data_IF_625712769871
#
_entry.id   IF_625712769871
#
_cell.length_a   1.000
_cell.length_b   1.000
_cell.length_c   1.000
_cell.angle_alpha   90.00
_cell.angle_beta   90.00
_cell.angle_gamma   90.00
#
_symmetry.space_group_name_H-M   'P 1'
#
loop_
_entity.id
_entity.type
_entity.pdbx_description
1 polymer ?
#
# COMPACT_ATOMS: atom_id res chain seq x y z
N UNK A 1 5.27 -8.91 -19.95
CA UNK A 1 3.62 -9.04 -19.73
C UNK A 1 2.72 -7.32 -19.46
N UNK A 2 2.37 -6.46 -20.05
CA UNK A 2 2.40 -5.02 -19.27
C UNK A 2 1.99 -5.33 -17.67
N UNK A 3 2.03 -4.35 -16.70
CA UNK A 3 2.15 -4.02 -15.57
C UNK A 3 0.80 -3.80 -15.32
N UNK A 4 -0.07 -4.28 -14.40
CA UNK A 4 -1.44 -4.09 -14.29
C UNK A 4 -1.99 -3.21 -12.74
N UNK A 5 -2.92 -2.23 -12.36
CA UNK A 5 -2.99 -1.74 -11.68
C UNK A 5 -3.01 -2.49 -10.07
N UNK A 6 -2.99 -3.86 -10.54
CA UNK A 6 -2.72 -4.75 -9.16
C UNK A 6 -1.12 -5.16 -8.98
N UNK A 7 -0.92 -4.84 -9.92
CA UNK A 7 0.71 -4.97 -9.57
C UNK A 7 1.78 -3.59 -8.85
N UNK A 8 0.85 -2.67 -8.84
CA UNK A 8 1.14 -1.40 -7.95
C UNK A 8 0.67 -1.34 -7.07
N UNK A 9 -0.56 -2.20 -6.70
CA UNK A 9 -1.17 -2.19 -5.41
C UNK A 9 -0.76 -3.28 -4.42
N UNK A 10 -0.25 -4.08 -5.63
CA UNK A 10 0.50 -4.95 -4.18
C UNK A 10 1.86 -4.78 -3.63
N UNK A 11 2.35 -3.74 -4.64
CA UNK A 11 4.39 -3.00 -4.28
C UNK A 11 3.39 -1.83 -2.78
N UNK A 12 2.10 -1.40 -3.19
CA UNK A 12 1.94 -0.54 -1.57
C UNK A 12 1.65 -0.76 -0.57
N UNK A 13 0.81 -1.93 -0.96
CA UNK A 13 0.19 -2.99 0.23
C UNK A 13 1.55 -3.33 1.36
N UNK A 14 2.91 -3.87 0.32
CA UNK A 14 3.74 -4.39 1.43
C UNK A 14 4.65 -2.97 1.73
N UNK A 15 4.96 -2.19 1.03
CA UNK A 15 5.15 -1.04 1.55
C UNK A 15 4.52 -0.57 2.95
N UNK A 16 2.94 -0.55 2.86
CA UNK A 16 1.93 -0.27 3.85
C UNK A 16 2.82 -1.50 5.58
N UNK A 17 2.68 -2.60 4.81
CA UNK A 17 3.09 -3.60 5.97
C UNK A 17 4.26 -3.63 6.77
N UNK A 18 5.50 -3.25 5.94
CA UNK A 18 6.67 -2.91 5.95
C UNK A 18 6.69 -2.00 6.85
N UNK A 19 5.95 -0.53 6.55
CA UNK A 19 6.64 0.99 6.89
C UNK A 19 5.65 1.47 8.34
N UNK A 20 4.47 0.55 8.32
CA UNK A 20 2.84 1.21 9.35
C UNK A 20 4.07 1.40 10.96
N UNK A 21 4.51 0.36 11.68
CA UNK A 21 5.34 0.10 12.43
C UNK A 21 5.92 1.54 13.04
N UNK A 22 6.41 2.39 11.89
CA UNK A 22 7.37 3.45 12.59
C UNK A 22 6.04 4.84 11.89
N UNK A 23 4.96 4.49 12.09
CA UNK A 23 3.73 5.49 11.27
C UNK A 23 3.95 6.11 10.19
N UNK A 24 4.70 5.32 9.50
CA UNK A 24 4.57 6.16 7.72
C UNK A 24 3.70 5.18 6.78
N UNK A 25 3.04 5.43 6.49
CA UNK A 25 2.28 5.27 5.38
C UNK A 25 2.26 5.98 3.94
N UNK A 26 1.69 4.94 2.70
CA UNK A 26 2.04 5.09 1.95
C UNK A 26 0.39 5.30 1.06
N UNK A 27 -0.50 6.29 0.47
CA UNK A 27 -1.17 6.22 -0.63
C UNK A 27 -1.16 6.16 -2.27
N UNK A 28 -1.34 4.93 -2.60
CA UNK A 28 -1.51 4.82 -4.06
C UNK A 28 -2.66 6.18 -4.80
N UNK A 29 -2.01 6.76 -5.75
CA UNK A 29 -2.60 7.51 -6.58
C UNK A 29 -2.82 7.52 -8.28
N UNK A 30 -2.38 6.10 -8.53
CA UNK A 30 -2.95 5.86 -9.65
C UNK A 30 -1.11 5.54 -10.40
N UNK A 31 -1.29 5.05 -11.31
CA UNK A 31 -0.02 5.07 -12.56
C UNK A 31 -0.70 5.71 -14.11
N UNK A 32 0.50 5.92 -14.65
CA UNK A 32 0.51 6.12 -16.20
C UNK A 32 1.38 5.50 -17.05
N UNK A 33 1.30 5.45 -18.06
CA UNK A 33 1.91 4.74 -19.30
C UNK A 33 2.74 5.66 -20.49
N UNK A 34 3.40 6.71 -19.57
CA UNK A 34 3.86 7.72 -19.98
C UNK A 34 5.09 8.40 -20.15
N UNK A 35 6.37 9.26 -20.75
CA UNK A 35 7.39 9.83 -19.75
C UNK A 35 6.86 11.42 -19.29
N UNK A 36 5.51 11.63 -18.59
CA UNK A 36 4.94 12.55 -18.03
C UNK A 36 6.28 13.03 -17.10
N UNK A 37 5.98 14.42 -16.68
CA UNK A 37 7.23 15.09 -15.84
C UNK A 37 6.81 14.38 -14.81
N UNK A 38 7.71 13.54 -13.91
CA UNK A 38 7.46 13.51 -12.39
C UNK A 38 6.03 14.33 -11.70
N UNK A 39 5.32 13.53 -11.10
CA UNK A 39 4.73 14.97 -10.27
C UNK A 39 5.56 15.16 -9.00
N UNK A 40 5.52 16.38 -8.22
CA UNK A 40 6.39 17.06 -7.67
C UNK A 40 5.73 16.65 -6.14
N UNK A 41 4.81 16.79 -6.07
CA UNK A 41 3.88 16.58 -4.54
C UNK A 41 3.80 14.92 -4.43
N UNK A 42 3.90 14.24 -5.43
CA UNK A 42 4.33 12.36 -5.16
C UNK A 42 5.57 12.09 -5.01
N UNK A 43 6.09 10.91 -4.34
CA UNK A 43 6.87 10.10 -4.62
C UNK A 43 6.93 9.26 -5.92
N UNK A 44 7.25 9.40 -6.89
CA UNK A 44 7.24 8.40 -8.06
C UNK A 44 8.49 7.42 -8.18
N UNK A 45 7.87 6.27 -8.41
CA UNK A 45 8.78 4.90 -8.60
C UNK A 45 8.08 4.76 -10.38
N UNK A 46 9.17 4.81 -10.79
CA UNK A 46 9.57 5.03 -12.08
C UNK A 46 9.75 3.30 -12.14
N UNK A 47 9.23 3.00 -13.43
CA UNK A 47 9.96 0.97 -13.73
C UNK A 47 10.01 1.06 -15.05
N UNK A 48 10.87 0.35 -15.74
CA UNK A 48 11.96 0.70 -16.63
C UNK A 48 11.62 -0.97 -17.15
N UNK A 49 11.45 -1.19 -18.81
CA UNK A 49 11.50 -2.23 -19.11
C UNK A 49 13.05 -2.88 -19.34
N UNK A 50 13.83 -2.31 -19.26
CA UNK A 50 15.40 -2.71 -19.49
C UNK A 50 15.82 -3.01 -18.07
N UNK A 51 16.85 -4.12 -18.24
CA UNK A 51 17.98 -4.38 -16.81
C UNK A 51 18.56 -3.23 -16.54
N UNK A 52 18.03 -2.19 -16.31
CA UNK A 52 18.98 -0.45 -15.85
C UNK A 52 19.11 -0.54 -14.18
N UNK A 53 19.63 -0.40 -13.56
CA UNK A 53 20.27 -0.07 -12.90
C UNK A 53 19.65 0.70 -11.67
N UNK A 54 19.75 0.22 -11.11
CA UNK A 54 19.53 1.16 -9.08
C UNK A 54 19.33 2.77 -9.64
N UNK A 55 18.50 3.82 -9.36
CA UNK A 55 19.04 5.38 -10.05
C UNK A 55 18.27 5.67 -8.30
N UNK A 56 18.55 6.30 -7.97
CA UNK A 56 18.04 6.92 -6.83
C UNK A 56 18.21 8.43 -6.70
N UNK A 57 17.42 9.38 -6.66
CA UNK A 57 17.21 10.66 -6.09
C UNK A 57 16.19 10.64 -5.13
N UNK A 58 16.38 11.74 -3.80
CA UNK A 58 14.81 12.06 -3.11
C UNK A 58 13.73 12.06 -3.56
N UNK A 59 13.96 12.48 -5.43
CA UNK A 59 12.35 12.55 -6.21
C UNK A 59 12.12 11.78 -6.38
N UNK A 60 12.57 10.20 -7.05
CA UNK A 60 11.88 9.29 -7.59
C UNK A 60 12.87 7.70 -7.46
N UNK A 61 12.53 6.69 -7.25
CA UNK A 61 12.89 5.61 -7.86
C UNK A 61 12.55 5.06 -8.91
N UNK A 62 13.60 4.36 -9.79
CA UNK A 62 14.16 3.83 -10.53
C UNK A 62 14.19 2.22 -10.30
N UNK A 63 13.59 1.48 -10.97
CA UNK A 63 13.23 -0.02 -10.80
C UNK A 63 12.88 -0.63 -11.90
N UNK A 64 13.53 -1.38 -12.60
CA UNK A 64 13.59 -2.48 -13.62
C UNK A 64 11.99 -3.49 -13.46
N UNK A 65 11.57 -3.81 -14.66
CA UNK A 65 10.30 -4.36 -14.51
C UNK A 65 10.02 -5.74 -13.90
N UNK A 66 11.79 -6.37 -14.08
CA UNK A 66 11.57 -8.00 -13.43
C UNK A 66 11.70 -8.19 -11.97
N UNK A 67 12.52 -6.97 -11.61
CA UNK A 67 12.72 -6.75 -10.00
C UNK A 67 11.22 -6.47 -9.54
N UNK A 68 10.54 -5.25 -9.80
CA UNK A 68 9.02 -4.87 -9.79
C UNK A 68 7.99 -6.13 -9.10
N UNK A 69 8.27 -7.05 -10.47
CA UNK A 69 7.42 -7.77 -9.88
C UNK A 69 7.73 -9.37 -9.32
N UNK A 70 8.83 -9.54 -9.16
CA UNK A 70 9.40 -10.68 -8.43
C UNK A 70 9.61 -10.13 -7.03
N UNK A 71 10.69 -8.95 -6.62
CA UNK A 71 11.30 -8.60 -5.18
C UNK A 71 10.33 -7.34 -4.64
N UNK A 72 9.15 -7.79 -3.86
CA UNK A 72 8.96 -6.53 -3.25
C UNK A 72 10.16 -6.25 -2.09
N UNK A 73 10.82 -7.13 -1.36
CA UNK A 73 12.09 -6.48 -0.85
C UNK A 73 12.69 -5.49 -1.26
N UNK A 74 12.78 -5.39 -2.56
CA UNK A 74 13.54 -4.35 -2.92
C UNK A 74 13.28 -2.38 -3.17
N UNK A 75 11.71 -2.80 -3.66
CA UNK A 75 11.33 -1.38 -3.37
C UNK A 75 11.24 -0.92 -1.75
N UNK A 76 10.98 -1.68 -1.17
CA UNK A 76 11.29 -1.31 0.20
C UNK A 76 12.72 -1.18 0.36
N UNK A 77 13.56 -1.53 -0.21
CA UNK A 77 14.80 -0.99 0.04
C UNK A 77 15.51 -0.20 -0.39
N UNK A 78 14.59 0.28 -1.85
CA UNK A 78 14.62 1.92 -2.69
C UNK A 78 14.59 2.87 -1.49
N UNK A 79 12.54 3.07 -1.09
CA UNK A 79 11.87 3.58 0.11
C UNK A 79 13.06 3.96 0.57
N UNK A 80 13.36 3.08 1.88
CA UNK A 80 14.45 3.04 2.35
C UNK A 80 15.43 4.01 2.47
N UNK A 81 16.45 3.85 1.71
CA UNK A 81 17.32 5.06 0.51
C UNK A 81 16.42 6.36 0.76
N UNK A 82 15.86 6.73 0.56
CA UNK A 82 15.20 7.79 -0.27
C UNK A 82 14.11 8.48 1.53
N UNK A 83 13.86 7.75 2.17
CA UNK A 83 13.56 7.96 3.58
C UNK A 83 15.62 7.88 4.46
N UNK A 84 16.40 8.60 3.82
CA UNK A 84 17.77 8.56 4.12
C UNK A 84 18.38 7.36 5.66
N UNK A 85 17.76 6.07 4.96
CA UNK A 85 18.86 4.48 6.32
C UNK A 85 19.65 4.63 4.31
N UNK A 86 20.88 4.08 5.16
CA UNK A 86 22.03 3.93 4.56
C UNK A 86 22.10 2.28 4.13
N UNK A 87 22.70 1.52 3.51
CA UNK A 87 23.02 0.02 3.47
C UNK A 87 23.77 0.07 4.79
N UNK A 88 23.70 -1.39 5.47
CA UNK A 88 23.61 -1.70 6.79
C UNK A 88 25.63 -1.90 6.97
N UNK A 89 26.44 -2.51 6.11
CA UNK A 89 27.35 -2.46 5.73
C UNK A 89 28.60 -1.53 4.99
N UNK A 90 27.27 0.10 5.01
CA UNK A 90 28.05 1.23 4.66
C UNK A 90 29.75 1.89 5.17
N UNK A 91 30.31 2.00 4.06
CA UNK A 91 31.80 2.26 5.27
C UNK A 91 32.23 0.91 5.42
N UNK A 92 32.51 0.25 5.68
CA UNK A 92 32.90 -1.50 5.69
C UNK A 92 34.15 -1.79 4.56
N UNK A 93 34.92 -2.06 4.90
CA UNK A 93 36.50 -2.56 3.77
C UNK A 93 35.35 -3.66 3.56
N UNK A 94 35.91 -3.50 2.40
CA UNK A 94 35.54 -5.05 1.25
C UNK A 94 36.88 -6.08 2.34
N UNK A 95 35.69 -7.08 3.15
CA UNK A 95 36.65 -7.75 3.52
C UNK A 95 37.26 -8.72 2.90
N UNK A 96 38.62 -9.19 1.99
CA UNK A 96 39.36 -9.92 1.49
C UNK A 96 39.51 -10.78 2.15
N UNK A 97 38.03 -12.03 2.39
CA UNK A 97 38.74 -13.37 3.24
C UNK A 97 38.44 -14.32 1.64
N UNK A 98 39.42 -15.19 1.55
CA UNK A 98 39.65 -16.59 1.17
C UNK A 98 39.22 -17.49 2.35
N UNK A 99 38.41 -17.72 2.67
CA UNK A 99 38.34 -18.73 4.30
C UNK A 99 39.39 -19.57 4.14
N UNK A 100 40.35 -19.61 5.23
CA UNK A 100 40.73 -20.74 5.09
C UNK A 100 39.78 -21.97 5.76
N UNK A 101 39.24 -21.97 6.19
CA UNK A 101 38.07 -23.23 5.99
C UNK A 101 37.16 -22.76 5.61
N UNK A 102 36.26 -23.79 4.59
CA UNK A 102 35.35 -23.99 3.61
C UNK A 102 34.30 -24.15 5.13
N UNK A 103 33.00 -22.74 5.03
CA UNK A 103 32.30 -22.15 5.80
C UNK A 103 30.70 -23.34 5.07
N UNK A 104 30.56 -24.43 6.06
CA UNK A 104 29.20 -25.16 5.57
C UNK A 104 28.05 -24.99 6.01
N UNK A 105 27.12 -24.57 5.50
CA UNK A 105 26.03 -24.61 5.95
C UNK A 105 25.41 -26.16 6.35
N UNK A 106 25.95 -26.50 7.57
CA UNK A 106 25.08 -27.41 8.38
C UNK A 106 23.82 -27.29 9.26
N UNK A 107 22.42 -26.85 8.32
CA UNK A 107 21.54 -27.85 9.16
C UNK A 107 20.32 -28.30 7.71
N UNK A 108 20.72 -29.85 7.48
CA UNK A 108 19.77 -30.40 6.92
C UNK A 108 19.39 -31.97 7.14
N UNK A 109 18.43 -32.02 8.32
CA UNK A 109 17.77 -33.48 8.96
C UNK A 109 18.17 -34.62 7.85
N UNK A 110 18.13 -34.34 6.58
CA UNK A 110 17.92 -34.72 5.39
C UNK A 110 19.33 -35.10 4.66
N UNK A 111 20.30 -34.38 4.84
CA UNK A 111 21.80 -34.41 4.57
C UNK A 111 21.71 -34.02 2.87
N UNK A 112 21.19 -33.01 2.92
CA UNK A 112 21.54 -32.19 1.68
C UNK A 112 22.05 -31.10 1.49
N UNK A 113 23.73 -30.89 1.18
CA UNK A 113 24.45 -29.79 0.74
C UNK A 113 23.89 -28.89 0.12
N UNK A 114 23.52 -27.81 0.42
CA UNK A 114 23.26 -26.93 -0.36
C UNK A 114 24.13 -25.97 -0.61
N UNK A 115 24.42 -25.84 -2.02
CA UNK A 115 25.65 -24.78 -2.64
C UNK A 115 25.91 -23.15 -1.96
N UNK A 116 26.97 -23.44 -1.96
CA UNK A 116 27.54 -21.68 -1.41
C UNK A 116 27.63 -20.78 -2.30
N UNK A 117 26.43 -19.56 -2.04
CA UNK A 117 26.77 -18.51 -2.80
C UNK A 117 28.08 -18.03 -3.30
N UNK A 118 28.45 -17.34 -4.22
CA UNK A 118 29.47 -17.05 -4.91
C UNK A 118 30.12 -15.63 -4.10
N UNK A 119 31.42 -15.95 -3.47
CA UNK A 119 32.31 -14.72 -2.69
C UNK A 119 32.62 -14.07 -4.17
N UNK A 120 32.37 -12.75 -4.50
CA UNK A 120 33.29 -11.93 -5.21
C UNK A 120 34.54 -10.92 -4.42
N UNK A 121 35.72 -11.36 -4.83
CA UNK A 121 36.96 -10.51 -4.36
C UNK A 121 36.91 -9.65 -5.60
N UNK A 122 36.39 -8.07 -5.10
CA UNK A 122 36.48 -7.33 -5.71
C UNK A 122 37.47 -5.79 -5.73
N UNK A 123 38.23 -5.62 -6.11
CA UNK A 123 39.71 -4.67 -6.01
C UNK A 123 39.50 -3.86 -4.83
N UNK A 124 40.66 -3.66 -4.35
CA UNK A 124 41.04 -2.68 -3.00
C UNK A 124 41.54 -1.06 -3.63
N UNK A 125 40.42 -0.24 -4.05
CA UNK A 125 41.26 1.25 -4.20
C UNK A 125 39.74 2.34 -4.08
N UNK A 126 39.56 1.81 -2.66
CA UNK A 126 38.67 3.31 -1.69
C UNK A 126 39.29 3.69 -0.71
N UNK A 127 40.16 4.39 -0.23
CA UNK A 127 40.45 5.11 1.00
C UNK A 127 39.53 5.35 2.24
N UNK A 128 38.30 4.03 2.24
CA UNK A 128 36.95 4.95 2.82
C UNK A 128 36.91 4.57 4.42
N UNK A 129 37.35 5.67 4.66
CA UNK A 129 37.31 6.12 6.15
C UNK A 129 35.98 6.13 6.51
N UNK A 130 35.59 5.28 7.46
CA UNK A 130 34.77 5.27 8.37
C UNK A 130 33.88 3.53 8.35
N UNK A 131 34.37 2.79 8.64
CA UNK A 131 33.84 1.71 8.95
C UNK A 131 33.74 1.63 10.26
N UNK A 132 32.33 0.68 10.36
CA UNK A 132 31.60 0.64 12.01
C UNK A 132 32.51 -0.62 12.35
N UNK A 133 33.17 -0.08 14.00
CA UNK A 133 33.12 -1.01 14.82
C UNK A 133 32.02 -1.56 15.53
N UNK A 134 32.08 -3.14 16.00
CA UNK A 134 31.45 -4.39 16.21
C UNK A 134 30.70 -3.37 17.85
N UNK A 135 31.55 -3.04 18.47
CA UNK A 135 31.25 -2.48 19.69
C UNK A 135 30.00 -1.49 19.73
N UNK A 136 29.48 -1.66 20.66
CA UNK A 136 27.88 -1.09 20.82
C UNK A 136 27.99 -0.47 22.37
N UNK A 137 29.12 -0.39 22.25
CA UNK A 137 29.44 0.45 24.47
C UNK A 137 29.53 1.70 23.88
N UNK A 138 28.71 2.63 24.85
CA UNK A 138 29.23 4.21 24.15
C UNK A 138 30.24 4.36 24.76
N UNK A 139 30.75 3.82 25.74
CA UNK A 139 31.89 4.40 26.76
C UNK A 139 33.22 4.03 26.16
N UNK A 140 32.97 2.88 25.00
CA UNK A 140 34.42 1.94 24.75
C UNK A 140 35.03 3.34 23.83
N UNK A 141 35.99 3.60 23.64
CA UNK A 141 36.82 4.12 22.91
C UNK A 141 36.76 4.19 21.21
N UNK A 142 36.53 2.88 21.07
CA UNK A 142 36.05 2.31 19.60
C UNK A 142 34.75 3.04 19.14
N UNK A 143 33.55 3.28 20.05
CA UNK A 143 32.93 2.77 19.78
C UNK A 143 32.84 4.12 18.92
N UNK A 144 32.09 4.21 17.37
CA UNK A 144 31.64 4.94 16.29
C UNK A 144 30.33 4.52 15.50
N UNK A 145 29.51 3.98 15.96
CA UNK A 145 28.17 3.69 15.19
C UNK A 145 27.05 5.54 14.95
N UNK A 146 27.55 6.11 15.27
CA UNK A 146 26.45 7.37 15.13
C UNK A 146 27.92 8.23 14.32
N UNK A 147 28.79 7.89 13.68
CA UNK A 147 29.80 8.36 12.55
C UNK A 147 30.30 7.34 11.67
N UNK A 148 30.29 6.38 11.69
CA UNK A 148 30.79 5.41 10.52
C UNK A 148 29.19 4.54 10.40
N UNK A 149 29.62 3.40 9.52
CA UNK A 149 28.77 2.27 9.07
C UNK A 149 27.36 3.01 8.61
N UNK A 150 26.07 2.54 8.49
CA UNK A 150 24.82 2.93 8.66
C UNK A 150 24.13 4.75 9.44
N UNK A 151 24.93 4.31 10.20
CA UNK A 151 24.58 5.86 11.30
C UNK A 151 23.66 5.58 12.01
N UNK A 152 23.00 3.94 12.67
CA UNK A 152 21.84 3.35 13.31
C UNK A 152 22.57 2.58 14.54
N UNK A 153 22.03 3.03 15.51
CA UNK A 153 23.09 2.62 16.85
C UNK A 153 22.38 1.04 17.02
N UNK A 154 21.08 0.92 16.84
CA UNK A 154 20.31 -0.96 16.77
C UNK A 154 20.84 -1.32 15.85
N UNK A 155 21.11 -0.73 14.40
CA UNK A 155 21.46 -1.98 13.40
C UNK A 155 22.73 -2.45 13.81
N UNK A 156 23.06 -3.68 13.74
CA UNK A 156 24.72 -4.35 14.52
C UNK A 156 25.13 -4.50 13.13
N UNK A 157 26.92 -4.25 13.38
CA UNK A 157 27.63 -3.67 12.59
C UNK A 157 28.06 -5.29 11.50
N UNK A 158 27.84 -4.59 10.26
CA UNK A 158 28.36 -5.90 9.10
C UNK A 158 28.99 -5.08 8.38
N UNK A 159 29.47 -6.31 7.34
CA UNK A 159 30.53 -5.83 6.43
C UNK A 159 29.64 -6.28 5.20
N UNK A 160 29.98 -5.96 3.61
CA UNK A 160 29.19 -6.32 2.79
C UNK A 160 29.21 -7.48 2.35
N UNK A 161 28.06 -8.14 2.18
CA UNK A 161 27.85 -9.53 1.64
C UNK A 161 28.41 -10.49 2.85
N UNK A 162 27.13 -10.29 3.73
CA UNK A 162 28.08 -11.37 4.93
C UNK A 162 27.43 -12.90 4.79
N UNK A 163 28.70 -13.46 5.57
CA UNK A 163 28.18 -15.44 5.39
C UNK A 163 26.71 -15.45 5.39
N UNK A 164 26.02 -15.96 4.59
CA UNK A 164 24.66 -16.31 4.99
C UNK A 164 24.40 -17.55 4.56
N UNK A 165 23.73 -18.25 5.27
CA UNK A 165 22.82 -19.86 5.09
C UNK A 165 21.37 -19.63 4.62
N UNK A 166 20.73 -19.91 3.82
CA UNK A 166 19.68 -19.70 3.47
C UNK A 166 18.21 -20.70 2.90
N UNK A 167 17.60 -20.67 3.55
CA UNK A 167 16.53 -22.18 3.50
C UNK A 167 15.26 -21.60 3.02
N UNK A 168 15.20 -21.77 1.37
CA UNK A 168 13.88 -21.22 0.97
C UNK A 168 12.77 -21.94 1.51
N UNK A 169 12.71 -23.36 1.46
CA UNK A 169 12.00 -24.12 1.89
C UNK A 169 11.72 -23.28 3.40
N UNK A 170 12.29 -23.35 4.40
CA UNK A 170 10.99 -22.42 5.49
C UNK A 170 11.11 -20.98 5.39
N UNK A 171 12.05 -20.25 4.49
CA UNK A 171 11.81 -18.94 4.03
C UNK A 171 12.78 -18.24 5.43
N UNK A 172 13.84 -18.83 5.89
CA UNK A 172 14.70 -18.83 6.64
C UNK A 172 16.20 -18.05 6.39
N UNK A 173 16.79 -17.44 7.03
CA UNK A 173 17.73 -17.16 6.86
C UNK A 173 19.00 -16.44 7.64
N UNK A 174 20.21 -16.48 7.86
CA UNK A 174 21.14 -16.67 9.13
C UNK A 174 22.32 -16.45 9.10
N UNK A 175 22.87 -15.39 9.52
CA UNK A 175 24.45 -15.11 9.74
C UNK A 175 25.22 -16.44 9.95
N UNK A 176 26.30 -16.88 9.50
CA UNK A 176 27.37 -18.07 9.71
C UNK A 176 28.62 -17.08 10.34
N UNK A 177 28.60 -17.07 11.61
CA UNK A 177 29.97 -16.68 12.26
C UNK A 177 30.69 -17.52 11.81
N UNK A 178 32.05 -15.97 11.42
CA UNK A 178 33.36 -16.77 11.26
C UNK A 178 34.52 -15.66 12.25
N UNK A 179 35.75 -16.12 12.93
CA UNK A 179 36.32 -15.21 13.67
C UNK A 179 37.32 -15.09 12.78
N UNK A 180 37.39 -15.18 11.91
CA UNK A 180 38.19 -14.60 10.21
C UNK A 180 37.41 -13.39 9.87
N UNK A 181 36.85 -13.13 10.51
CA UNK A 181 35.91 -11.31 10.22
C UNK A 181 35.90 -11.17 10.79
N UNK A 182 36.92 -9.74 11.03
CA UNK A 182 37.08 -8.79 12.19
C UNK A 182 36.79 -7.33 11.92
N UNK A 183 36.55 -6.50 12.55
CA UNK A 183 36.77 -4.88 12.64
C UNK A 183 37.87 -4.64 12.13
N UNK A 184 38.12 -3.33 11.82
CA UNK A 184 39.27 -2.24 12.34
C UNK A 184 40.16 -2.92 13.91
N UNK A 185 39.38 -2.99 15.07
CA UNK A 185 39.81 -2.85 15.74
C UNK A 185 40.72 -4.40 16.17
N UNK A 186 39.92 -5.78 15.12
CA UNK A 186 40.63 -7.13 15.34
C UNK A 186 39.09 -7.54 16.14
N UNK A 187 38.10 -6.85 16.24
CA UNK A 187 36.99 -7.73 17.18
C UNK A 187 36.13 -8.35 15.90
N UNK A 188 36.03 -9.72 16.13
CA UNK A 188 34.61 -10.52 15.04
C UNK A 188 33.43 -9.61 15.18
N UNK A 189 32.79 -9.78 13.97
CA UNK A 189 31.80 -9.63 13.96
C UNK A 189 30.39 -10.66 14.38
N UNK A 190 29.57 -10.64 15.14
CA UNK A 190 29.20 -11.63 16.09
C UNK A 190 27.58 -11.65 15.68
N UNK A 191 26.56 -10.90 15.32
CA UNK A 191 25.45 -10.37 15.34
C UNK A 191 24.86 -9.74 14.49
N UNK A 192 25.31 -10.28 12.82
CA UNK A 192 24.82 -9.62 11.49
C UNK A 192 23.06 -9.42 11.57
N UNK A 193 22.82 -8.86 11.02
CA UNK A 193 21.36 -9.08 10.61
C UNK A 193 21.03 -8.94 9.30
N UNK A 194 20.83 -10.17 8.91
CA UNK A 194 21.30 -10.73 7.19
C UNK A 194 19.34 -10.49 6.88
N UNK A 195 18.52 -10.11 7.99
CA UNK A 195 17.24 -9.89 7.33
C UNK A 195 16.62 -8.46 6.81
N UNK A 196 17.76 -7.36 7.50
CA UNK A 196 17.52 -5.96 7.40
C UNK A 196 17.20 -5.89 5.83
N UNK A 197 16.24 -5.17 5.53
CA UNK A 197 15.93 -4.93 4.31
C UNK A 197 17.31 -3.78 3.76
N UNK A 198 17.43 -3.48 4.69
CA UNK A 198 18.67 -2.54 4.26
C UNK A 198 20.38 -2.92 3.86
N UNK A 199 19.93 -4.58 4.03
CA UNK A 199 21.20 -5.50 3.32
C UNK A 199 21.24 -6.09 1.64
N UNK A 200 22.55 -6.68 1.35
CA UNK A 200 22.34 -6.99 0.61
C UNK A 200 22.31 -8.58 0.09
N UNK A 201 21.61 -9.16 0.79
CA UNK A 201 21.38 -10.38 1.23
C UNK A 201 20.44 -11.09 0.27
N UNK A 202 20.02 -12.13 0.00
CA UNK A 202 19.31 -12.70 -1.05
C UNK A 202 17.82 -12.49 -0.43
N UNK A 203 17.09 -12.19 -2.24
CA UNK A 203 15.44 -12.48 -1.35
C UNK A 203 15.48 -13.85 -1.52
N UNK A 204 14.19 -13.80 -1.11
CA UNK A 204 12.77 -13.00 -0.04
C UNK A 204 13.41 -12.94 1.46
N UNK A 205 14.51 -13.22 1.76
CA UNK A 205 14.66 -12.98 3.23
C UNK A 205 14.58 -11.54 3.84
N UNK A 206 14.31 -10.38 3.38
CA UNK A 206 14.80 -9.37 3.91
C UNK A 206 12.84 -9.16 4.26
N UNK A 207 13.06 -8.44 5.34
CA UNK A 207 11.63 -8.17 6.02
C UNK A 207 11.60 -7.74 7.61
N UNK A 208 12.96 -6.69 8.02
CA UNK A 208 12.81 -6.16 8.99
C UNK A 208 13.66 -4.93 8.82
N UNK A 209 13.14 -3.83 9.52
CA UNK A 209 14.03 -2.84 9.90
C UNK A 209 13.89 -2.37 11.45
N UNK A 210 14.95 -1.75 11.80
CA UNK A 210 14.91 -1.82 13.47
C UNK A 210 14.31 -0.28 13.76
N UNK A 211 14.43 -0.10 15.14
CA UNK A 211 13.41 1.25 15.58
C UNK A 211 14.21 2.03 15.40
N UNK A 212 15.53 2.42 15.47
CA UNK A 212 16.38 3.46 15.20
C UNK A 212 16.37 3.93 13.54
N UNK A 213 16.46 2.54 12.45
CA UNK A 213 15.98 3.09 11.25
C UNK A 213 14.57 4.16 10.89
N UNK A 214 13.83 3.26 11.62
CA UNK A 214 12.23 4.06 11.80
C UNK A 214 12.39 5.46 12.28
N UNK A 215 13.14 6.09 13.26
CA UNK A 215 13.47 7.41 14.06
C UNK A 215 14.26 7.88 12.74
N UNK A 216 15.16 7.54 12.36
CA UNK A 216 15.93 8.09 11.00
C UNK A 216 15.28 8.52 10.17
N UNK A 217 14.17 7.73 9.43
CA UNK A 217 13.45 7.95 8.10
C UNK A 217 12.42 9.23 8.71
N UNK A 218 11.82 9.04 10.45
CA UNK A 218 10.80 9.94 10.70
C UNK A 218 11.70 11.37 10.69
N UNK A 219 12.81 11.52 10.88
CA UNK A 219 13.63 12.70 10.94
C UNK A 219 13.94 13.25 9.29
N UNK A 220 14.74 12.12 8.97
CA UNK A 220 15.14 12.36 7.67
C UNK A 220 13.23 12.89 6.74
N UNK A 221 12.08 12.52 7.29
CA UNK A 221 11.32 13.34 6.25
C UNK A 221 11.04 14.59 6.87
N UNK A 222 10.87 14.54 8.11
CA UNK A 222 10.97 15.74 9.02
C UNK A 222 12.47 17.06 8.19
N UNK A 223 12.96 17.10 8.06
CA UNK A 223 13.88 17.68 7.55
C UNK A 223 14.34 17.75 5.80
N UNK A 224 14.14 17.60 5.53
CA UNK A 224 14.05 17.47 3.90
C UNK A 224 13.05 17.87 3.23
N UNK A 225 13.16 19.10 3.06
CA UNK A 225 11.60 19.48 2.13
C UNK A 225 11.20 18.65 0.97
N UNK A 226 11.82 18.33 0.19
CA UNK A 226 11.40 17.71 -0.94
C UNK A 226 10.44 16.43 -0.49
N UNK A 227 10.87 15.71 0.80
CA UNK A 227 9.79 14.95 1.23
C UNK A 227 8.80 15.41 2.11
N UNK A 228 8.91 16.76 2.43
CA UNK A 228 7.51 17.62 3.29
C UNK A 228 6.78 17.73 2.17
N UNK A 229 6.81 18.43 1.16
CA UNK A 229 5.95 18.42 -0.36
C UNK A 229 5.38 17.64 -0.73
N UNK A 230 6.16 15.93 -0.46
CA UNK A 230 4.91 14.99 -0.66
C UNK A 230 4.03 14.34 0.70
N UNK A 231 3.84 15.07 1.64
CA UNK A 231 3.47 14.63 2.72
C UNK A 231 1.78 14.79 2.10
N UNK A 232 0.95 14.34 2.81
CA UNK A 232 -0.64 14.46 2.63
C UNK A 232 -1.38 13.72 3.80
N UNK A 233 -1.98 14.39 4.12
CA UNK A 233 -3.59 14.34 5.13
C UNK A 233 -3.81 12.67 5.60
N UNK A 234 -3.62 12.34 6.94
CA UNK A 234 -3.91 11.05 7.43
C UNK A 234 -5.28 10.49 6.53
N UNK A 235 -6.28 11.65 6.63
CA UNK A 235 -7.63 11.29 6.56
C UNK A 235 -7.63 10.86 4.59
N UNK A 236 -7.12 10.84 3.87
CA UNK A 236 -6.46 10.31 2.24
C UNK A 236 -6.57 9.30 2.38
N UNK A 237 -5.94 8.23 3.53
CA UNK A 237 -6.24 6.93 3.32
C UNK A 237 -7.89 6.30 3.57
N UNK A 238 -8.54 7.36 3.66
CA UNK A 238 -9.76 7.12 3.89
C UNK A 238 -10.61 7.40 3.09
N UNK A 239 -10.35 7.69 1.33
CA UNK A 239 -10.54 8.01 0.14
C UNK A 239 -10.61 6.69 -0.45
N UNK A 240 -11.35 6.43 -1.40
CA UNK A 240 -10.99 5.72 -2.26
C UNK A 240 -10.22 5.73 -3.38
N UNK A 241 -9.46 4.90 -3.37
CA UNK A 241 -8.25 5.05 -4.85
C UNK A 241 -9.28 5.15 -5.81
N UNK A 242 -10.31 4.21 -6.05
CA UNK A 242 -11.15 4.20 -7.53
C UNK A 242 -12.27 3.68 -7.09
N UNK A 243 -13.50 4.07 -7.78
CA UNK A 243 -14.76 3.81 -7.80
C UNK A 243 -15.63 5.00 -7.32
N UNK A 244 -16.67 5.22 -6.95
CA UNK A 244 -17.19 6.58 -6.65
C UNK A 244 -18.77 6.16 -5.38
N UNK A 245 -18.80 6.44 -4.58
CA UNK A 245 -19.76 6.82 -3.37
C UNK A 245 -21.18 7.45 -4.54
N UNK A 246 -22.28 6.55 -4.07
CA UNK A 246 -23.54 6.57 -4.72
C UNK A 246 -24.05 7.84 -3.39
N UNK A 247 -25.03 8.85 -4.26
CA UNK A 247 -25.46 10.02 -3.43
C UNK A 247 -26.90 10.50 -3.46
N UNK A 248 -27.23 9.26 -4.19
CA UNK A 248 -29.01 8.99 -4.33
C UNK A 248 -29.64 7.52 -5.42
N UNK A 249 -30.72 7.29 -5.06
CA UNK A 249 -31.77 7.05 -5.89
C UNK A 249 -31.45 5.36 -6.01
N UNK A 250 -32.38 4.43 -6.45
CA UNK A 250 -32.96 2.99 -6.09
C UNK A 250 -32.48 2.23 -7.28
N UNK A 251 -31.56 1.76 -7.52
CA UNK A 251 -31.50 0.65 -8.27
C UNK A 251 -30.51 -0.84 -7.58
N UNK A 252 -31.59 -1.88 -8.10
CA UNK A 252 -31.56 -3.30 -7.75
C UNK A 252 -30.11 -3.94 -7.57
N UNK A 253 -29.02 -2.90 -8.30
CA UNK A 253 -27.83 -3.66 -9.17
C UNK A 253 -26.80 -3.71 -8.46
N UNK A 254 -25.37 -4.65 -8.24
CA UNK A 254 -24.01 -4.08 -7.79
C UNK A 254 -23.71 -3.18 -8.22
N UNK A 255 -22.90 -2.13 -7.34
CA UNK A 255 -22.63 -0.82 -7.80
C UNK A 255 -21.37 -1.27 -8.70
N UNK A 256 -21.72 -0.91 -10.33
CA UNK A 256 -20.52 -1.54 -11.21
C UNK A 256 -19.62 -0.71 -10.90
N UNK A 257 -19.51 0.25 -9.97
CA UNK A 257 -18.02 0.79 -9.99
C UNK A 257 -18.02 1.45 -8.18
N UNK A 258 -17.89 0.31 -7.14
CA UNK A 258 -17.35 0.42 -6.09
C UNK A 258 -16.57 1.08 -5.54
N UNK A 259 -16.31 2.38 -4.23
CA UNK A 259 -15.33 2.69 -3.90
C UNK A 259 -14.66 1.81 -3.43
N UNK A 260 -13.12 1.44 -3.75
CA UNK A 260 -12.69 0.57 -3.45
C UNK A 260 -11.47 1.02 -2.79
N UNK A 261 -10.64 0.43 -1.81
CA UNK A 261 -9.48 1.23 -1.08
C UNK A 261 -8.60 0.25 -1.14
N UNK A 262 -7.61 0.59 -0.93
CA UNK A 262 -6.56 0.02 -1.55
C UNK A 262 -5.45 -1.23 -0.54
N UNK A 263 -5.18 -2.10 -0.46
CA UNK A 263 -4.71 -3.03 0.47
C UNK A 263 -3.01 -2.02 1.42
N UNK A 264 -3.06 -3.38 2.21
CA UNK A 264 -1.79 -3.10 3.31
C UNK A 264 -2.21 -2.62 4.38
N UNK A 265 -3.52 -2.60 4.68
CA UNK A 265 -3.95 -2.48 6.10
C UNK A 265 -4.96 -3.48 6.79
N UNK A 266 -5.32 -3.44 7.65
CA UNK A 266 -6.25 -4.41 8.63
C UNK A 266 -7.62 -2.87 8.40
N UNK A 267 -8.56 -3.86 8.16
CA UNK A 267 -9.49 -3.19 7.82
C UNK A 267 -10.64 -3.45 8.42
N UNK A 268 -11.80 -2.54 9.28
CA UNK A 268 -12.77 -3.49 9.51
C UNK A 268 -13.59 -2.14 9.33
N UNK A 269 -14.92 -2.79 8.07
CA UNK A 269 -16.17 -1.66 8.39
C UNK A 269 -16.99 -2.25 9.14
N UNK A 270 -17.14 -1.30 10.06
CA UNK A 270 -18.44 -1.42 11.04
C UNK A 270 -19.66 -0.88 10.79
N UNK A 271 -20.81 -1.31 11.22
CA UNK A 271 -22.40 -0.80 10.78
C UNK A 271 -22.13 0.31 11.16
N UNK A 272 -22.60 1.41 10.64
CA UNK A 272 -23.10 2.64 10.82
C UNK A 272 -24.44 3.11 10.24
N UNK A 273 -24.96 3.93 11.18
CA UNK A 273 -26.04 4.58 10.93
C UNK A 273 -25.97 5.86 11.35
N UNK A 274 -27.08 6.88 10.67
CA UNK A 274 -27.73 8.38 11.36
C UNK A 274 -29.15 8.18 11.87
N UNK A 275 -29.24 8.77 13.01
CA UNK A 275 -30.42 8.58 14.12
C UNK A 275 -31.22 9.99 13.62
N UNK A 276 -30.69 10.53 13.05
CA UNK A 276 -31.23 11.92 12.57
C UNK A 276 -31.86 12.42 11.18
N UNK A 277 -33.02 12.65 10.96
CA UNK A 277 -33.54 13.20 9.79
C UNK A 277 -32.26 14.56 9.24
N UNK A 278 -31.38 14.52 9.45
CA UNK A 278 -30.84 15.62 9.28
C UNK A 278 -29.27 15.23 8.30
N UNK A 279 -29.77 13.94 7.72
CA UNK A 279 -28.52 13.83 6.57
C UNK A 279 -29.00 14.42 5.49
N UNK A 280 -30.37 14.84 5.16
CA UNK A 280 -30.91 15.56 4.20
C UNK A 280 -29.91 16.55 3.76
N UNK A 281 -28.59 16.27 2.96
CA UNK A 281 -27.45 17.42 2.42
C UNK A 281 -26.28 17.26 2.83
N UNK A 282 -26.12 16.07 3.84
CA UNK A 282 -24.80 15.70 4.07
C UNK A 282 -23.72 15.14 2.87
N UNK A 283 -22.37 15.83 2.79
CA UNK A 283 -21.67 15.14 1.78
C UNK A 283 -21.48 13.52 2.45
N UNK A 284 -21.79 12.58 1.19
CA UNK A 284 -21.23 11.40 1.59
C UNK A 284 -20.34 10.64 0.74
N UNK A 285 -19.32 9.89 1.56
CA UNK A 285 -19.14 9.33 2.96
C UNK A 285 -19.17 11.08 3.81
N UNK A 286 -19.22 10.74 5.20
CA UNK A 286 -19.34 11.59 5.85
C UNK A 286 -17.85 12.14 5.91
N UNK A 287 -17.84 13.73 6.40
CA UNK A 287 -15.94 13.77 6.31
C UNK A 287 -15.56 13.54 7.36
N UNK A 288 -14.29 13.69 7.21
CA UNK A 288 -13.37 12.06 7.93
C UNK A 288 -13.57 13.08 9.53
N UNK A 289 -13.50 14.12 9.87
CA UNK A 289 -13.58 14.78 11.42
C UNK A 289 -15.50 13.94 11.89
N UNK A 290 -16.11 14.00 11.14
CA UNK A 290 -17.48 14.11 11.70
C UNK A 290 -17.57 13.14 11.87
N UNK A 291 -17.95 12.56 13.63
CA UNK A 291 -18.05 11.63 14.07
C UNK A 291 -19.27 11.44 15.05
N UNK A 292 -20.34 12.36 14.40
CA UNK A 292 -21.51 12.41 14.92
C UNK A 292 -22.89 10.93 14.59
N UNK A 293 -22.16 9.99 13.73
CA UNK A 293 -22.76 8.87 13.40
C UNK A 293 -22.52 7.93 14.73
N UNK A 294 -24.02 7.13 14.78
CA UNK A 294 -23.46 6.03 15.42
C UNK A 294 -22.90 4.98 14.67
N UNK A 295 -21.69 4.14 15.87
CA UNK A 295 -21.32 2.73 15.53
C UNK A 295 -21.94 1.10 15.43
N UNK A 296 -21.91 0.49 14.96
CA UNK A 296 -22.05 -0.42 15.55
C UNK A 296 -21.30 -2.19 15.41
N UNK A 297 -21.64 -3.20 15.27
CA UNK A 297 -21.09 -4.76 15.00
C UNK A 297 -20.04 -4.23 13.61
N UNK A 298 -18.51 -5.04 14.01
CA UNK A 298 -17.56 -5.57 12.25
C UNK A 298 -18.68 -6.04 11.50
N UNK A 299 -18.93 -5.39 10.14
CA UNK A 299 -19.59 -6.27 9.48
C UNK A 299 -18.91 -7.08 8.61
N UNK A 300 -17.72 -6.57 8.12
CA UNK A 300 -16.74 -7.35 7.76
C UNK A 300 -15.33 -6.90 7.70
N UNK A 301 -14.23 -7.56 7.11
CA UNK A 301 -13.25 -7.30 7.95
C UNK A 301 -12.10 -8.04 6.83
N UNK A 302 -10.66 -6.88 6.57
CA UNK A 302 -9.62 -7.34 5.30
C UNK A 302 -8.55 -7.46 6.43
N UNK A 303 -7.46 -8.64 6.55
CA UNK A 303 -6.12 -8.24 6.77
C UNK A 303 -5.39 -7.58 6.11
N UNK A 304 -4.02 -7.26 6.22
CA UNK A 304 -3.41 -6.12 5.80
C UNK A 304 -2.95 -7.43 4.29
N UNK A 305 -2.59 -8.68 4.29
CA UNK A 305 -2.41 -9.36 3.75
C UNK A 305 -3.09 -10.09 2.10
N UNK A 306 -4.40 -9.29 2.63
CA UNK A 306 -5.44 -10.09 1.52
C UNK A 306 -5.02 -9.22 0.02
N UNK A 307 -5.45 -11.07 -0.47
CA UNK A 307 -4.74 -10.81 -2.12
C UNK A 307 -5.52 -10.50 -3.16
N UNK A 308 -6.93 -10.13 -2.95
CA UNK A 308 -8.48 -9.50 -3.74
C UNK A 308 -8.43 -9.04 -3.20
N UNK A 309 -7.95 -7.98 -4.31
CA UNK A 309 -7.77 -6.26 -3.81
C UNK A 309 -9.04 -5.42 -4.35
N UNK A 310 -9.99 -6.15 -5.10
CA UNK A 310 -11.37 -5.49 -5.71
C UNK A 310 -12.51 -5.51 -4.57
N UNK A 311 -12.29 -6.90 -3.38
CA UNK A 311 -13.08 -6.96 -2.55
C UNK A 311 -13.06 -5.86 -1.88
N UNK A 312 -12.19 -5.54 -1.59
CA UNK A 312 -12.17 -4.17 -0.23
C UNK A 312 -12.42 -3.19 -0.74
N UNK A 313 -14.00 -2.90 -0.20
CA UNK A 313 -14.55 -1.90 -1.12
C UNK A 313 -15.29 -1.81 0.03
N UNK A 314 -15.84 -0.10 0.23
CA UNK A 314 -16.56 0.62 1.36
C UNK A 314 -18.48 0.64 0.90
N UNK A 315 -19.09 -0.02 1.66
CA UNK A 315 -20.45 -0.62 1.51
C UNK A 315 -21.47 0.03 2.27
N UNK A 316 -22.57 0.15 1.48
CA UNK A 316 -23.49 1.47 2.36
C UNK A 316 -23.73 1.06 3.70
N UNK A 317 -24.14 2.03 4.55
CA UNK A 317 -24.22 1.90 5.76
C UNK A 317 -23.06 1.06 6.49
N UNK A 318 -21.62 1.45 6.25
CA UNK A 318 -20.88 1.20 6.70
C UNK A 318 -20.25 2.24 7.56
N UNK A 319 -18.92 1.93 8.31
CA UNK A 319 -17.89 3.14 8.42
C UNK A 319 -16.42 2.49 8.56
N UNK A 320 -15.25 3.28 8.73
CA UNK A 320 -14.28 2.42 8.09
C UNK A 320 -13.40 2.44 9.59
N UNK A 321 -12.77 1.53 9.72
CA UNK A 321 -11.69 1.67 10.92
C UNK A 321 -10.34 1.10 10.13
N UNK A 322 -9.14 1.86 10.40
CA UNK A 322 -7.70 1.13 9.90
C UNK A 322 -7.20 0.76 11.03
N UNK A 323 -7.05 -0.66 11.66
CA UNK A 323 -6.64 -1.04 13.28
C UNK A 323 -5.28 -0.06 13.18
N UNK A 324 -4.16 -0.13 12.43
CA UNK A 324 -3.10 0.69 12.58
C UNK A 324 -3.25 2.14 12.87
N UNK A 325 -4.11 2.92 12.41
CA UNK A 325 -4.57 4.40 12.71
C UNK A 325 -5.08 4.90 14.15
N UNK A 326 -6.27 4.21 14.11
CA UNK A 326 -6.85 4.43 15.85
C UNK A 326 -8.00 3.43 16.04
N UNK A 327 -8.83 3.46 16.49
CA UNK A 327 -9.81 2.46 17.11
C UNK A 327 -11.28 3.20 16.53
N UNK A 328 -11.65 4.79 16.07
CA UNK A 328 -12.32 5.85 16.24
C UNK A 328 -12.86 4.78 14.84
N UNK A 329 -14.21 4.67 14.46
CA UNK A 329 -14.28 4.84 12.81
C UNK A 329 -14.57 6.17 12.17
N UNK A 330 -14.13 5.73 11.24
CA UNK A 330 -14.30 7.46 10.01
C UNK A 330 -15.12 7.06 8.83
N UNK A 331 -15.73 8.32 8.21
CA UNK A 331 -15.91 8.27 6.78
C UNK A 331 -17.88 7.32 6.42
N UNK A 332 -18.58 7.78 7.68
CA UNK A 332 -20.24 6.43 8.01
C UNK A 332 -20.26 6.94 6.21
N UNK A 333 -20.66 6.09 5.52
CA UNK A 333 -21.27 5.78 4.01
C UNK A 333 -22.89 5.12 4.37
N UNK A 334 -23.41 5.99 4.48
CA UNK A 334 -24.86 5.46 4.82
C UNK A 334 -25.81 6.35 3.94
N UNK A 335 -26.09 6.13 2.59
CA UNK A 335 -26.78 6.54 1.74
C UNK A 335 -28.24 5.19 2.68
N UNK A 336 -28.65 6.66 2.89
CA UNK A 336 -30.68 6.35 3.03
C UNK A 336 -31.37 6.03 1.29
N UNK A 337 -30.90 4.87 0.98
CA UNK A 337 -31.51 5.19 -0.22
C UNK A 337 -32.66 6.18 -0.51
N UNK A 338 -32.67 7.48 -0.84
CA UNK A 338 -33.72 8.35 -1.12
C UNK A 338 -35.39 7.64 -1.70
N UNK A 339 -35.92 7.38 -1.21
CA UNK A 339 -37.15 6.73 -1.78
C UNK A 339 -37.74 7.93 -2.81
N UNK A 340 -37.37 7.69 -3.91
CA UNK A 340 -38.03 8.99 -4.87
C UNK A 340 -39.90 9.40 -4.03
N UNK A 341 -39.50 10.56 -4.14
CA UNK A 341 -41.25 10.83 -3.81
C UNK A 341 -42.42 11.34 -4.42
N UNK A 342 -41.84 11.02 -5.68
CA UNK A 342 -42.60 10.91 -7.37
C UNK A 342 -41.74 10.38 -8.35
N UNK A 343 -42.19 10.63 -9.41
CA UNK A 343 -41.54 10.54 -10.84
C UNK A 343 -42.92 10.05 -12.04
N UNK A 344 -42.23 9.92 -13.02
CA UNK A 344 -43.04 10.28 -14.53
C UNK A 344 -42.07 9.03 -15.20
N UNK A 345 -42.96 7.87 -15.57
CA UNK A 345 -42.45 6.92 -16.80
C UNK A 345 -43.03 7.32 -18.21
N UNK A 346 -41.79 7.49 -19.08
CA UNK A 346 -42.27 8.09 -20.43
C UNK A 346 -41.64 7.23 -21.53
N UNK A 347 -43.06 6.72 -21.66
CA UNK A 347 -42.71 5.60 -22.73
C UNK A 347 -42.57 6.07 -24.19
N UNK A 348 -41.49 6.00 -25.03
CA UNK A 348 -41.54 6.61 -26.44
C UNK A 348 -42.38 5.39 -27.38
N UNK A 349 -43.34 5.48 -27.79
CA UNK A 349 -44.70 5.01 -28.27
C UNK A 349 -44.07 4.40 -30.11
N UNK A 350 -42.67 4.85 -30.49
CA UNK A 350 -41.88 4.49 -31.81
C UNK A 350 -40.32 4.17 -31.29
N UNK A 351 -40.30 3.69 -30.22
CA UNK A 351 -38.80 3.14 -29.82
C UNK A 351 -38.35 4.42 -29.83
N UNK A 352 -37.96 5.40 -30.63
CA UNK A 352 -37.48 6.47 -30.47
C UNK A 352 -37.15 7.38 -29.57
N UNK A 353 -36.27 8.02 -29.34
CA UNK A 353 -35.85 9.21 -28.38
C UNK A 353 -36.49 10.41 -29.20
N UNK A 354 -37.76 11.17 -28.99
CA UNK A 354 -38.69 11.92 -29.86
C UNK A 354 -39.80 12.63 -28.33
N UNK A 355 -40.52 13.21 -29.46
CA UNK A 355 -41.66 13.83 -28.60
C UNK A 355 -43.21 13.08 -28.95
N UNK A 356 -43.31 11.98 -29.46
CA UNK A 356 -43.85 10.93 -29.32
C UNK A 356 -43.92 10.28 -28.34
N UNK A 357 -44.58 10.74 -27.47
CA UNK A 357 -44.22 9.64 -26.18
C UNK A 357 -45.57 9.77 -25.05
N UNK A 358 -46.02 8.43 -24.07
CA UNK A 358 -47.40 8.64 -23.32
C UNK A 358 -46.28 8.29 -21.98
N UNK A 359 -46.78 9.68 -21.07
CA UNK A 359 -45.86 10.09 -19.65
C UNK A 359 -47.23 9.35 -18.60
N UNK A 360 -46.90 8.97 -17.81
CA UNK A 360 -47.23 7.98 -16.18
C UNK A 360 -46.85 8.53 -15.56
N UNK A 361 -47.46 9.25 -14.38
CA UNK A 361 -46.84 9.64 -13.24
C UNK A 361 -47.06 8.58 -12.42
N UNK A 362 -46.42 8.00 -11.23
CA UNK A 362 -46.01 7.95 -10.08
C UNK A 362 -45.82 8.61 -8.75
N UNK A 363 -46.61 8.26 -7.64
CA UNK A 363 -46.43 8.07 -6.41
C UNK A 363 -45.29 7.74 -5.64
N UNK A 364 -44.88 7.95 -4.73
CA UNK A 364 -43.71 7.49 -4.33
C UNK A 364 -43.73 5.76 -4.25
N UNK A 365 -44.69 5.26 -3.66
CA UNK A 365 -45.30 3.76 -3.76
C UNK A 365 -44.76 3.27 -5.03
N UNK A 366 -45.23 3.67 -6.19
CA UNK A 366 -45.62 2.98 -7.72
C UNK A 366 -44.09 3.39 -8.61
N UNK A 367 -43.13 4.42 -7.67
CA UNK A 367 -41.89 5.03 -8.62
C UNK A 367 -40.74 4.10 -7.57
N UNK A 368 -41.27 3.85 -7.30
CA UNK A 368 -39.99 3.10 -5.98
C UNK A 368 -40.11 1.37 -5.67
N UNK A 369 -41.41 0.96 -6.58
CA UNK A 369 -41.65 -0.55 -6.56
C UNK A 369 -40.54 -1.40 -7.41
N UNK A 370 -40.01 -2.33 -6.83
CA UNK A 370 -38.89 -3.24 -6.74
C UNK A 370 -39.29 -3.45 -8.18
N UNK A 371 -40.54 -3.99 -8.79
CA UNK A 371 -40.66 -4.42 -9.66
C UNK A 371 -41.00 -3.31 -10.74
N UNK A 372 -40.98 -2.12 -10.78
CA UNK A 372 -41.33 -1.45 -11.53
C UNK A 372 -40.93 -1.72 -12.96
N UNK A 373 -39.96 -2.07 -13.06
CA UNK A 373 -39.02 -2.14 -14.23
C UNK A 373 -39.69 -3.51 -15.39
N UNK A 374 -40.18 -4.51 -14.26
CA UNK A 374 -39.89 -5.98 -14.79
C UNK A 374 -42.06 -5.89 -15.11
N UNK A 375 -42.85 -4.55 -14.38
CA UNK A 375 -43.99 -4.68 -14.67
C UNK A 375 -44.32 -3.50 -16.24
N UNK A 376 -43.31 -3.12 -16.69
CA UNK A 376 -43.60 -2.19 -18.08
C UNK A 376 -43.91 -3.68 -18.81
N UNK A 377 -44.26 -2.72 -20.03
CA UNK A 377 -44.31 -3.40 -21.43
C UNK A 377 -43.16 -3.49 -21.85
N UNK A 378 -42.82 -4.48 -23.53
CA UNK A 378 -41.83 -4.17 -24.00
C UNK A 378 -41.98 -2.61 -24.59
N UNK A 379 -40.86 -2.35 -24.77
CA UNK A 379 -40.46 -0.75 -25.35
C UNK A 379 -39.27 0.12 -24.50
N UNK A 380 -39.19 1.27 -25.47
CA UNK A 380 -37.93 1.83 -24.91
C UNK A 380 -38.80 3.44 -23.69
N UNK A 381 -38.03 3.36 -22.62
CA UNK A 381 -38.85 3.94 -21.39
C UNK A 381 -37.58 5.20 -21.15
N UNK A 382 -38.15 6.58 -20.62
CA UNK A 382 -37.47 7.19 -19.70
C UNK A 382 -37.65 7.27 -18.59
N UNK A 383 -37.40 6.64 -17.72
CA UNK A 383 -38.02 7.04 -15.98
C UNK A 383 -37.35 8.27 -15.37
N UNK A 384 -38.78 9.19 -14.97
CA UNK A 384 -37.93 10.17 -14.33
C UNK A 384 -37.91 10.38 -13.01
N UNK A 385 -37.47 10.24 -11.54
CA UNK A 385 -37.29 10.18 -9.97
C UNK A 385 -37.34 11.45 -9.71
N UNK A 386 -38.32 11.73 -8.90
CA UNK A 386 -38.22 13.16 -8.05
C UNK A 386 -37.59 13.02 -6.23
N UNK A 387 -37.05 13.90 -5.96
CA UNK A 387 -36.76 13.54 -4.63
C UNK A 387 -37.09 14.69 -3.47
N UNK A 388 -37.58 14.61 -2.21
CA UNK A 388 -38.05 15.74 -1.34
C UNK A 388 -36.74 17.03 -1.49
N UNK A 389 -35.89 16.74 -1.76
CA UNK A 389 -34.95 17.93 -1.54
C UNK A 389 -34.45 18.72 -2.98
N UNK A 390 -35.91 18.21 -4.07
CA UNK A 390 -35.73 18.80 -5.26
C UNK A 390 -34.64 18.40 -6.23
N UNK A 391 -33.67 17.34 -5.91
CA UNK A 391 -33.14 16.70 -7.09
C UNK A 391 -34.20 16.00 -7.78
N UNK A 392 -33.49 15.63 -9.23
CA UNK A 392 -34.26 14.64 -10.38
C UNK A 392 -33.00 13.66 -10.75
N UNK A 393 -33.51 12.44 -11.11
CA UNK A 393 -32.82 11.84 -11.70
C UNK A 393 -33.48 11.17 -12.77
N UNK A 394 -32.65 10.49 -13.99
CA UNK A 394 -33.06 10.24 -15.36
C UNK A 394 -32.68 8.64 -15.78
N UNK A 395 -33.70 7.48 -15.99
CA UNK A 395 -32.58 6.60 -16.36
C UNK A 395 -33.74 6.43 -18.05
N UNK A 396 -32.83 5.98 -18.74
CA UNK A 396 -33.22 5.26 -19.91
C UNK A 396 -33.36 3.82 -19.95
N UNK A 397 -34.31 2.97 -20.01
CA UNK A 397 -34.40 1.76 -20.18
C UNK A 397 -35.31 1.19 -21.46
N UNK A 398 -34.43 0.14 -22.37
CA UNK A 398 -35.06 -0.05 -23.53
C UNK A 398 -35.47 -1.82 -22.48
N UNK A 399 -36.74 -2.15 -23.14
CA UNK A 399 -37.15 -3.56 -22.26
C UNK A 399 -37.46 -4.61 -23.65
N UNK A 400 -36.67 -5.63 -23.90
CA UNK A 400 -37.09 -6.61 -25.22
C UNK A 400 -37.94 -7.74 -24.09
N UNK A 401 -38.32 -8.87 -24.74
CA UNK A 401 -38.85 -9.91 -24.72
C UNK A 401 -37.90 -10.76 -23.95
N UNK A 402 -37.33 -11.14 -23.23
CA UNK A 402 -36.81 -12.55 -22.65
C UNK A 402 -37.33 -13.67 -22.46
#
# INVERSE_FOLDING_TARGET
MPLTENDYLKAVAYLNQVYNQFDIFFKYRGFVEDDETPLTDMLNILIRPEDGGLALTPDFINISYTTFLGDLPIISHEVGHILGLEHTFLGSPRVESSFINPITCEYDPTGTVRDLGYFFLDDPDTDDLDAENVTRDPASPNYNALTAGDFVVDTPASYRQPNVCSDIASGDSYYIYSDEVIDETGTPYVSIDVRNIMSYNEYPFLDNLTLGQGVRMRETITNESILQDRLTDVSSLYEPYSGIYRTCCWQPEANENPPRFQPGFDYEFVACSDSSILSLGRPLPWPYDDLTFNTGDVVYSFPSDYAVYEDIVHLNNTAIRIVQLEDTPRRCYSNLAKNANSGTIVKFNDGVINANVTATAKDSLGINDPNLVNNLENGLFLIETNFDDGTQDQKVILKDND
#
